data_IF_827104974539
#
_entry.id   IF_827104974539
#
_cell.length_a   1.000
_cell.length_b   1.000
_cell.length_c   1.000
_cell.angle_alpha   90.00
_cell.angle_beta   90.00
_cell.angle_gamma   90.00
#
_symmetry.space_group_name_H-M   'P 1'
#
loop_
_entity.id
_entity.type
_entity.pdbx_description
1 polymer ?
#
# COMPACT_ATOMS: atom_id res chain seq x y z
N UNK A 1 4.15 16.80 -5.61
CA UNK A 1 4.25 15.90 -4.75
C UNK A 1 4.87 15.54 -4.03
N UNK A 2 4.72 14.84 -2.92
CA UNK A 2 5.76 14.79 -1.35
C UNK A 2 6.06 13.24 -1.79
N UNK A 3 7.12 13.08 -2.34
CA UNK A 3 7.90 12.03 -1.96
C UNK A 3 9.69 12.27 -1.41
N UNK A 4 9.82 11.63 -0.53
CA UNK A 4 10.68 11.25 -0.19
C UNK A 4 11.74 10.27 -0.36
N UNK A 5 13.18 10.56 0.17
CA UNK A 5 14.20 9.57 -0.03
C UNK A 5 15.16 9.27 1.34
N UNK A 6 14.36 7.89 1.30
CA UNK A 6 15.58 7.36 2.82
C UNK A 6 16.51 6.31 2.68
N UNK A 7 17.65 6.33 2.85
CA UNK A 7 18.46 5.34 3.09
C UNK A 7 18.95 5.13 1.36
N UNK A 8 18.72 5.58 0.40
CA UNK A 8 18.32 5.39 -1.02
C UNK A 8 17.01 4.64 -1.64
N UNK A 9 16.34 4.21 -0.73
CA UNK A 9 14.90 4.16 -1.02
C UNK A 9 13.89 5.36 -1.15
N UNK A 10 13.22 4.86 -2.53
CA UNK A 10 12.25 6.00 -2.42
C UNK A 10 10.61 5.86 -1.49
N UNK A 11 10.33 7.14 -1.05
CA UNK A 11 9.07 6.81 0.11
C UNK A 11 7.86 7.86 -0.49
N UNK A 12 6.75 7.14 -0.77
CA UNK A 12 5.60 7.71 -1.09
C UNK A 12 4.49 8.32 -0.05
N UNK A 13 3.81 9.19 0.20
CA UNK A 13 2.94 9.59 1.08
C UNK A 13 1.95 9.00 1.45
N UNK A 14 1.41 8.43 2.38
CA UNK A 14 -0.01 7.36 2.99
C UNK A 14 -0.72 7.63 1.86
N UNK A 15 -1.43 8.78 1.61
CA UNK A 15 -2.79 8.96 0.59
C UNK A 15 -1.80 8.14 -0.86
N UNK A 16 -1.07 8.25 -1.80
CA UNK A 16 -0.42 8.01 -2.70
C UNK A 16 -0.18 6.85 -2.43
N UNK A 17 0.13 6.15 -1.32
CA UNK A 17 0.51 4.75 -1.57
C UNK A 17 -0.66 3.68 -1.39
N UNK A 18 -1.96 4.47 -1.12
CA UNK A 18 -3.19 4.11 -0.58
C UNK A 18 -4.09 4.29 -2.07
N UNK A 19 -3.52 5.04 -3.31
CA UNK A 19 -3.72 5.39 -4.30
C UNK A 19 -2.91 3.99 -5.42
N UNK A 20 -2.19 4.54 -5.24
CA UNK A 20 -1.38 3.04 -5.97
C UNK A 20 -2.38 1.38 -5.87
N UNK A 21 -2.42 1.20 -4.02
CA UNK A 21 -2.79 0.03 -4.16
C UNK A 21 -4.31 -0.22 -4.25
N UNK A 22 -4.80 0.98 -4.96
CA UNK A 22 -6.42 0.76 -5.00
C UNK A 22 -7.41 0.61 -3.90
N UNK A 23 -7.03 1.27 -2.51
CA UNK A 23 -7.38 0.71 -1.75
C UNK A 23 -7.88 2.18 -0.64
N UNK A 24 -8.87 2.21 0.08
CA UNK A 24 -8.58 3.29 1.24
C UNK A 24 -7.82 3.94 1.70
N UNK A 25 -7.36 4.78 2.46
CA UNK A 25 -6.47 5.68 3.36
C UNK A 25 -6.50 4.76 4.50
N UNK A 26 -7.70 4.54 4.79
CA UNK A 26 -7.52 4.06 6.12
C UNK A 26 -7.67 2.56 6.07
N UNK A 27 -7.91 2.23 5.45
CA UNK A 27 -7.80 0.48 5.48
C UNK A 27 -6.28 0.47 5.37
N UNK A 28 -5.40 1.35 4.60
CA UNK A 28 -3.63 1.49 4.74
C UNK A 28 -2.82 1.84 6.38
N UNK A 29 -3.91 2.70 6.25
CA UNK A 29 -3.57 2.97 7.86
C UNK A 29 -3.74 2.28 9.27
N UNK A 30 -5.07 1.23 8.80
CA UNK A 30 -5.48 0.41 9.59
C UNK A 30 -4.08 -0.91 9.73
N UNK A 31 -3.97 -0.96 8.73
CA UNK A 31 -2.59 -2.19 8.28
C UNK A 31 -1.22 -1.41 9.27
N UNK A 32 -0.79 -0.27 8.91
CA UNK A 32 -0.19 0.38 9.49
C UNK A 32 -0.14 0.28 10.91
N UNK A 33 -1.18 0.36 11.52
CA UNK A 33 -1.29 1.02 13.29
C UNK A 33 -1.51 -0.78 13.91
N UNK A 34 -1.71 -1.89 12.86
CA UNK A 34 -1.69 -2.98 13.31
C UNK A 34 -0.19 -3.85 13.36
N UNK A 35 0.46 -4.49 14.41
CA UNK A 35 1.48 -4.53 14.63
C UNK A 35 1.80 -6.25 13.67
N UNK A 36 1.08 -6.80 13.72
CA UNK A 36 0.56 -8.37 13.07
C UNK A 36 1.18 -8.42 11.84
N UNK A 37 -0.21 -7.58 11.13
CA UNK A 37 -0.34 -7.31 9.84
C UNK A 37 1.39 -6.35 9.25
N UNK A 38 1.56 -5.73 10.06
CA UNK A 38 2.76 -4.88 9.28
C UNK A 38 3.90 -5.84 8.78
N UNK A 39 3.63 -6.44 9.91
CA UNK A 39 5.22 -7.24 9.64
C UNK A 39 5.16 -8.30 9.11
N UNK A 40 3.76 -9.04 8.93
CA UNK A 40 3.40 -10.04 8.08
C UNK A 40 3.12 -9.80 6.57
N UNK A 41 3.17 -8.14 6.59
CA UNK A 41 3.48 -8.06 4.89
C UNK A 41 4.78 -6.93 4.65
N UNK A 42 5.71 -6.73 5.85
CA UNK A 42 6.86 -6.62 5.51
C UNK A 42 6.91 -4.69 5.06
N UNK A 43 5.74 -4.40 5.47
CA UNK A 43 5.70 -2.42 5.16
C UNK A 43 6.64 -1.91 6.14
N UNK A 44 7.83 -1.27 5.27
CA UNK A 44 8.13 -0.55 6.15
C UNK A 44 7.70 0.92 5.85
N UNK A 45 7.60 1.41 6.61
CA UNK A 45 6.85 2.77 6.60
C UNK A 45 7.79 4.08 7.87
N UNK A 46 7.62 5.03 8.00
CA UNK A 46 8.35 5.87 8.63
C UNK A 46 7.33 7.27 8.50
N UNK A 47 7.02 8.04 9.77
CA UNK A 47 6.14 8.95 10.41
C UNK A 47 7.93 10.47 10.60
N UNK A 48 6.81 11.32 9.73
CA UNK A 48 7.92 12.34 10.18
C UNK A 48 7.50 13.19 11.10
N UNK A 49 8.48 13.31 11.86
CA UNK A 49 8.08 14.25 13.39
C UNK A 49 7.78 14.99 13.34
N UNK A 50 8.18 16.30 12.50
CA UNK A 50 7.62 17.20 12.01
C UNK A 50 6.03 17.69 12.15
N UNK A 51 5.56 17.12 11.13
CA UNK A 51 4.04 17.11 10.52
C UNK A 51 3.10 16.27 10.54
N UNK A 52 3.84 14.37 11.11
CA UNK A 52 2.89 13.57 11.63
C UNK A 52 2.68 12.70 10.32
N UNK A 53 3.34 13.35 9.51
CA UNK A 53 2.80 12.67 7.98
C UNK A 53 2.93 11.02 8.18
N UNK A 54 2.73 9.91 7.41
CA UNK A 54 2.98 9.06 7.11
C UNK A 54 3.69 8.88 5.77
N UNK A 55 4.81 8.13 5.60
CA UNK A 55 5.57 7.74 4.20
C UNK A 55 5.63 6.46 4.28
N UNK A 56 5.38 5.78 3.12
CA UNK A 56 5.47 3.81 3.01
C UNK A 56 6.69 3.87 1.97
N UNK A 57 7.48 3.31 2.50
CA UNK A 57 8.84 2.39 0.88
C UNK A 57 8.20 1.92 0.45
N UNK A 58 8.05 2.50 -1.28
CA UNK A 58 8.00 1.93 -2.65
C UNK A 58 7.81 0.73 -2.75
N UNK A 59 9.47 0.12 -2.43
CA UNK A 59 9.46 -1.19 -2.06
C UNK A 59 7.95 -2.24 -1.59
N UNK A 60 7.66 -1.42 -0.28
CA UNK A 60 7.05 -1.80 0.31
C UNK A 60 5.33 -1.85 -0.43
N UNK A 61 5.33 -0.85 -1.59
CA UNK A 61 4.15 -0.36 -2.32
C UNK A 61 3.98 -1.54 -3.37
N UNK A 62 4.62 -1.50 -4.07
CA UNK A 62 4.92 -2.87 -4.87
C UNK A 62 4.29 -4.09 -4.55
N UNK A 63 5.26 -4.47 -3.56
CA UNK A 63 4.73 -5.73 -2.56
C UNK A 63 3.89 -6.03 -1.86
N UNK A 64 3.01 -5.21 -1.77
CA UNK A 64 1.36 -5.35 -1.73
C UNK A 64 0.42 -5.22 -2.96
N UNK A 65 1.04 -4.67 -3.72
CA UNK A 65 0.47 -4.47 -4.82
C UNK A 65 0.13 -5.83 -5.85
N UNK A 66 1.58 -6.50 -5.51
CA UNK A 66 2.06 -7.72 -5.87
C UNK A 66 1.00 -9.22 -5.63
N UNK A 67 0.71 -8.66 -3.82
CA UNK A 67 -0.01 -9.57 -3.02
C UNK A 67 -1.53 -9.35 -3.48
N UNK A 68 -1.90 -8.51 -3.76
CA UNK A 68 -3.46 -7.68 -4.06
C UNK A 68 -3.79 -8.26 -5.74
N UNK A 69 -2.96 -8.16 -6.74
CA UNK A 69 -2.98 -8.65 -7.67
C UNK A 69 -2.93 -10.08 -8.00
N UNK A 70 -2.56 -10.56 -6.78
CA UNK A 70 -2.95 -12.23 -7.14
C UNK A 70 -4.58 -12.68 -6.53
N UNK A 71 -5.60 -11.52 -5.97
CA UNK A 71 -6.97 -11.47 -5.70
C UNK A 71 -7.92 -10.49 -6.30
N UNK A 72 -7.70 -10.58 -8.16
CA UNK A 72 -8.71 -10.41 -9.05
C UNK A 72 -9.66 -11.78 -9.18
N UNK A 73 -10.13 -11.88 -8.70
CA UNK A 73 -11.38 -12.84 -9.08
C UNK A 73 -11.31 -12.90 -10.40
N UNK A 74 -11.27 -14.28 -11.75
CA UNK A 74 -11.61 -13.99 -12.83
C UNK A 74 -12.97 -13.65 -13.05
N UNK A 75 -13.38 -12.87 -13.45
CA UNK A 75 -14.75 -12.00 -13.68
C UNK A 75 -15.40 -13.96 -14.46
N UNK A 76 -16.50 -14.20 -13.79
CA UNK A 76 -17.27 -15.25 -14.60
C UNK A 76 -17.61 -14.10 -16.01
N UNK A 77 -17.26 -14.51 -16.96
CA UNK A 77 -17.88 -14.52 -18.03
C UNK A 77 -19.16 -15.06 -18.29
N UNK A 78 -19.99 -14.67 -17.76
CA UNK A 78 -21.53 -14.93 -18.19
C UNK A 78 -21.35 -15.35 -19.47
N UNK A 79 -21.92 -17.02 -19.70
CA UNK A 79 -21.74 -17.71 -20.78
C UNK A 79 -23.54 -17.65 -20.74
N UNK A 80 -23.82 -16.44 -21.82
CA UNK A 80 -25.52 -16.48 -21.97
C UNK A 80 -25.14 -16.54 -23.65
N UNK A 81 -24.92 -17.45 -24.74
CA UNK A 81 -26.78 -18.28 -24.55
C UNK A 81 -27.36 -17.59 -25.00
N UNK A 82 -27.19 -17.08 -26.70
CA UNK A 82 -28.33 -17.08 -27.78
C UNK A 82 -27.86 -17.14 -29.47
#
# INVERSE_FOLDING_TARGET
MKQIIIEGEPYVSLPMAARELQIARMTLLRWLKNKDIREKFGIKAVKDPLNGHIFISQGSVTKLANRYELVSPPVPVEQGMK
#
